data_IF_287422237262
#
_entry.id   IF_287422237262
#
_cell.length_a   1.000
_cell.length_b   1.000
_cell.length_c   1.000
_cell.angle_alpha   90.00
_cell.angle_beta   90.00
_cell.angle_gamma   90.00
#
_symmetry.space_group_name_H-M   'P 1'
#
loop_
_entity.id
_entity.type
_entity.pdbx_description
1 polymer ?
#
# COMPACT_ATOMS: atom_id res chain seq x y z
N UNK A 1 -10.51 12.68 -11.57
CA UNK A 1 -9.51 12.31 -10.91
C UNK A 1 -7.95 12.96 -11.62
N UNK A 2 -7.30 12.98 -11.37
CA UNK A 2 -6.16 13.95 -12.29
C UNK A 2 -5.32 13.11 -13.07
N UNK A 3 -5.70 11.47 -13.07
CA UNK A 3 -4.59 10.91 -13.87
C UNK A 3 -2.88 10.45 -13.50
N UNK A 4 -2.69 11.14 -12.69
CA UNK A 4 -1.64 11.05 -11.96
C UNK A 4 -1.10 9.56 -11.46
N UNK A 5 0.34 9.38 -11.60
CA UNK A 5 0.79 8.01 -10.93
C UNK A 5 0.38 8.18 -9.14
N UNK A 6 -0.20 7.04 -8.78
CA UNK A 6 -0.15 7.00 -7.20
C UNK A 6 1.02 7.20 -6.33
N UNK A 7 1.79 7.02 -7.03
CA UNK A 7 3.45 7.25 -6.56
C UNK A 7 3.41 8.75 -6.52
N UNK A 8 3.52 9.48 -7.60
CA UNK A 8 3.58 10.94 -7.53
C UNK A 8 2.47 11.58 -6.26
N UNK A 9 1.04 10.99 -6.86
CA UNK A 9 0.14 11.63 -5.70
C UNK A 9 0.35 11.69 -3.97
N UNK A 10 1.39 10.35 -3.91
CA UNK A 10 1.58 10.56 -2.74
C UNK A 10 3.20 11.52 -2.26
N UNK A 11 4.05 11.49 -3.03
CA UNK A 11 4.82 12.48 -3.36
C UNK A 11 4.20 14.31 -2.56
N UNK A 12 3.28 14.55 -3.66
CA UNK A 12 2.58 16.08 -3.98
C UNK A 12 2.11 15.66 -2.28
N UNK A 13 1.80 14.94 -1.39
CA UNK A 13 1.19 15.20 0.06
C UNK A 13 1.80 14.72 1.25
N UNK A 14 3.22 14.64 0.70
CA UNK A 14 4.27 14.27 1.60
C UNK A 14 5.31 15.70 1.51
N UNK A 15 5.16 16.14 2.75
CA UNK A 15 6.18 17.07 3.23
C UNK A 15 7.34 16.52 4.09
N UNK A 16 8.09 17.00 4.17
CA UNK A 16 9.79 16.99 4.91
C UNK A 16 9.03 17.39 6.20
N UNK A 17 9.44 16.34 7.35
CA UNK A 17 9.04 16.31 8.47
C UNK A 17 7.45 16.51 9.12
N UNK A 18 6.37 16.50 7.69
CA UNK A 18 4.93 16.44 8.15
C UNK A 18 4.14 15.36 8.68
N UNK A 19 3.05 15.79 8.91
CA UNK A 19 2.31 14.60 9.69
C UNK A 19 1.85 13.48 8.35
N UNK A 20 1.70 13.62 7.23
CA UNK A 20 1.79 12.30 6.00
C UNK A 20 2.75 11.40 6.18
N UNK A 21 4.26 12.15 6.33
CA UNK A 21 5.35 11.45 6.34
C UNK A 21 5.49 10.48 7.66
N UNK A 22 5.45 11.58 8.56
CA UNK A 22 5.18 10.24 10.18
C UNK A 22 3.81 9.41 10.27
N UNK A 23 2.81 9.63 9.08
CA UNK A 23 2.24 8.62 8.94
C UNK A 23 2.41 7.41 7.77
N UNK A 24 3.22 7.75 6.98
CA UNK A 24 3.99 6.73 6.22
C UNK A 24 5.19 6.20 7.03
N UNK A 25 6.23 6.75 7.50
CA UNK A 25 7.00 5.67 8.56
C UNK A 25 6.17 4.50 8.94
N UNK A 26 5.26 5.14 10.11
CA UNK A 26 4.81 4.07 10.58
C UNK A 26 4.54 2.73 9.62
N UNK A 27 3.64 2.96 8.51
CA UNK A 27 3.25 2.39 7.67
C UNK A 27 4.85 1.32 7.12
N UNK A 28 5.43 1.65 6.82
CA UNK A 28 7.15 1.47 6.54
C UNK A 28 7.30 0.33 7.45
N UNK A 29 7.21 0.93 9.05
CA UNK A 29 7.75 -0.23 10.34
C UNK A 29 6.78 -1.20 10.36
N UNK A 30 5.79 -1.12 10.18
CA UNK A 30 4.47 -2.09 10.05
C UNK A 30 4.38 -3.12 9.15
N UNK A 31 5.74 -3.12 7.81
CA UNK A 31 6.10 -3.92 6.68
C UNK A 31 4.47 -3.43 5.81
N UNK A 32 3.89 -2.59 6.00
CA UNK A 32 2.13 -2.71 5.10
C UNK A 32 2.07 -3.43 3.62
N UNK A 33 3.32 -2.92 2.86
CA UNK A 33 3.43 -3.40 1.76
C UNK A 33 3.73 -5.15 1.34
N UNK A 34 4.77 -5.82 2.20
CA UNK A 34 4.37 -7.10 2.58
C UNK A 34 3.28 -7.36 3.23
N UNK A 35 2.58 -6.95 4.09
CA UNK A 35 1.49 -7.52 4.17
C UNK A 35 0.58 -7.21 3.23
N UNK A 36 -0.01 -6.10 2.89
CA UNK A 36 -1.09 -6.56 1.66
C UNK A 36 -0.77 -7.28 0.56
N UNK A 37 0.67 -7.05 -0.16
CA UNK A 37 1.00 -8.63 -1.29
C UNK A 37 0.81 -9.95 -0.44
N UNK A 38 0.89 -10.19 1.15
CA UNK A 38 0.65 -11.61 1.47
C UNK A 38 -0.53 -11.45 1.60
N UNK A 39 -1.55 -10.32 1.77
CA UNK A 39 -3.05 -10.18 2.00
C UNK A 39 -3.52 -11.04 0.32
N UNK A 40 -3.25 -10.23 -0.51
CA UNK A 40 -3.58 -10.60 -2.44
C UNK A 40 -3.34 -11.71 -2.62
N UNK A 41 -2.14 -12.39 -2.17
CA UNK A 41 -1.95 -13.60 -2.47
C UNK A 41 -2.98 -15.16 -2.05
N UNK A 42 -2.94 -14.92 -0.87
CA UNK A 42 -3.67 -15.13 0.14
C UNK A 42 -4.82 -15.53 -0.70
N UNK A 43 -5.51 -14.42 -0.80
CA UNK A 43 -6.97 -14.34 -1.44
C UNK A 43 -7.25 -14.59 -2.87
N UNK A 44 -6.32 -14.71 -3.77
CA UNK A 44 -5.79 -15.46 -4.56
C UNK A 44 -5.71 -17.10 -4.76
N UNK A 45 -4.75 -17.29 -3.87
CA UNK A 45 -4.81 -18.88 -3.47
C UNK A 45 -6.31 -19.40 -3.30
N UNK A 46 -7.16 -18.58 -2.19
CA UNK A 46 -7.89 -19.39 -2.18
C UNK A 46 -9.56 -19.65 -2.92
N UNK A 47 -9.29 -18.57 -3.98
CA UNK A 47 -10.26 -18.24 -5.47
C UNK A 47 -10.02 -19.36 -5.98
N UNK A 48 -8.54 -19.91 -6.16
CA UNK A 48 -8.23 -20.81 -7.33
C UNK A 48 -8.82 -22.53 -6.56
N UNK A 49 -8.63 -22.45 -5.22
CA UNK A 49 -8.98 -23.75 -4.54
C UNK A 49 -10.49 -23.80 -4.71
N UNK A 50 -11.30 -22.63 -4.51
CA UNK A 50 -12.34 -22.62 -4.61
C UNK A 50 -13.33 -22.89 -5.95
N UNK A 51 -12.81 -22.42 -7.14
CA UNK A 51 -13.23 -22.75 -8.68
C UNK A 51 -12.42 -23.20 -9.58
N UNK A 52 -12.07 -24.76 -9.16
CA UNK A 52 -11.31 -25.55 -9.44
C UNK A 52 -12.09 -26.85 -9.03
#
# INVERSE_FOLDING_TARGET
>A
ESGENPAQLRINVTSPNGTTQAGLEVFAEADFMGLVARVVKAAADRSRELGG
#
